data_IF_039215547569
#
_entry.id   IF_039215547569
#
_cell.length_a   1.000
_cell.length_b   1.000
_cell.length_c   1.000
_cell.angle_alpha   90.00
_cell.angle_beta   90.00
_cell.angle_gamma   90.00
#
_symmetry.space_group_name_H-M   'P 1'
#
loop_
_entity.id
_entity.type
_entity.pdbx_description
1 polymer ?
#
# COMPACT_ATOMS: atom_id res chain seq x y z
N UNK A 1 18.25 -7.49 -17.49
CA UNK A 1 17.91 -8.83 -17.02
C UNK A 1 16.29 -8.35 -16.53
N UNK A 2 15.36 -8.24 -17.23
CA UNK A 2 13.81 -7.60 -16.99
C UNK A 2 13.62 -8.87 -15.29
N UNK A 3 13.72 -8.63 -14.09
CA UNK A 3 13.28 -8.99 -13.17
C UNK A 3 11.51 -8.84 -13.15
N UNK A 4 10.84 -9.64 -13.89
CA UNK A 4 9.63 -9.59 -14.09
C UNK A 4 9.13 -10.19 -12.77
N UNK A 5 8.23 -9.51 -11.82
CA UNK A 5 8.05 -10.38 -10.49
C UNK A 5 6.63 -11.06 -11.18
N UNK A 6 6.92 -12.09 -10.82
CA UNK A 6 6.01 -13.46 -11.06
C UNK A 6 4.47 -13.06 -10.18
N UNK A 7 4.08 -12.42 -10.76
CA UNK A 7 2.37 -12.13 -10.50
C UNK A 7 1.66 -13.23 -10.56
N UNK A 8 1.02 -13.56 -9.24
CA UNK A 8 -0.43 -14.31 -9.25
C UNK A 8 -0.96 -14.30 -10.83
N UNK A 9 -1.54 -15.60 -10.81
CA UNK A 9 -2.30 -15.50 -12.15
C UNK A 9 -3.59 -14.63 -12.16
N UNK A 10 -3.51 -13.37 -12.53
CA UNK A 10 -4.56 -13.21 -12.92
C UNK A 10 -5.83 -12.31 -12.11
N UNK A 11 -5.70 -12.05 -10.96
CA UNK A 11 -6.33 -11.38 -9.52
C UNK A 11 -5.77 -9.97 -9.72
N UNK A 12 -6.36 -9.11 -9.09
CA UNK A 12 -5.93 -7.45 -8.65
C UNK A 12 -6.07 -8.06 -7.12
N UNK A 13 -5.01 -7.57 -6.56
CA UNK A 13 -4.15 -7.36 -5.15
C UNK A 13 -4.58 -5.88 -4.95
N UNK A 14 -5.23 -5.94 -3.40
CA UNK A 14 -5.60 -4.49 -3.12
C UNK A 14 -5.35 -4.86 -1.26
N UNK A 15 -4.37 -3.87 -1.12
CA UNK A 15 -3.66 -3.41 0.34
C UNK A 15 -4.66 -2.10 0.85
N UNK A 16 -5.06 -2.54 2.09
CA UNK A 16 -6.30 -2.06 2.63
C UNK A 16 -5.65 -1.28 4.06
N UNK A 17 -5.16 0.34 3.98
CA UNK A 17 -4.48 0.53 5.30
C UNK A 17 -5.45 1.68 5.92
N UNK A 18 -4.72 2.04 7.37
CA UNK A 18 -5.51 2.62 7.92
C UNK A 18 -6.21 2.30 9.16
N UNK A 19 -6.91 2.95 10.36
CA UNK A 19 -7.19 2.40 11.70
C UNK A 19 -8.28 1.44 10.95
N UNK A 20 -9.44 1.64 10.44
CA UNK A 20 -10.46 0.41 10.25
C UNK A 20 -10.27 -0.59 9.04
N UNK A 21 -8.94 -0.61 8.65
CA UNK A 21 -8.50 -2.19 7.60
C UNK A 21 -9.27 -3.19 8.01
N UNK A 22 -9.11 -3.88 9.77
CA UNK A 22 -9.34 -4.88 9.90
C UNK A 22 -11.26 -4.81 9.99
N UNK A 23 -11.87 -4.35 10.13
CA UNK A 23 -13.24 -4.28 9.99
C UNK A 23 -13.79 -4.11 8.79
N UNK A 24 -13.18 -3.03 7.48
CA UNK A 24 -13.55 -3.69 6.66
C UNK A 24 -13.46 -4.81 5.91
N UNK A 25 -12.40 -5.30 6.35
CA UNK A 25 -12.02 -6.49 5.74
C UNK A 25 -12.90 -7.67 6.05
N UNK A 26 -13.24 -7.62 7.43
CA UNK A 26 -14.41 -8.19 8.16
C UNK A 26 -15.68 -8.29 7.20
N UNK A 27 -16.08 -7.07 7.34
CA UNK A 27 -17.20 -6.73 6.26
C UNK A 27 -17.22 -7.44 5.00
N UNK A 28 -15.85 -8.30 3.98
CA UNK A 28 -15.73 -8.67 2.98
C UNK A 28 -16.11 -10.02 3.26
N UNK A 29 -15.95 -10.66 4.30
CA UNK A 29 -16.13 -11.75 4.33
C UNK A 29 -16.87 -12.32 3.81
N UNK A 30 -17.15 -13.39 2.87
CA UNK A 30 -18.78 -14.25 2.47
C UNK A 30 -18.88 -13.49 0.79
N UNK A 31 -18.40 -12.38 0.67
CA UNK A 31 -18.41 -11.46 -0.68
C UNK A 31 -17.90 -12.49 -2.12
N UNK A 32 -19.03 -13.01 -2.50
CA UNK A 32 -18.63 -13.74 -3.69
C UNK A 32 -17.54 -13.38 -4.67
N UNK A 33 -16.62 -13.88 -4.98
CA UNK A 33 -15.01 -13.24 -5.94
C UNK A 33 -14.24 -12.42 -5.26
N UNK A 34 -14.55 -12.09 -4.28
CA UNK A 34 -13.58 -11.54 -3.39
C UNK A 34 -12.92 -12.37 -2.27
N UNK A 35 -11.30 -11.99 -2.10
CA UNK A 35 -11.11 -13.04 -0.84
C UNK A 35 -10.21 -11.90 0.28
N UNK A 36 -10.73 -11.66 1.06
CA UNK A 36 -10.11 -10.99 1.82
C UNK A 36 -9.18 -11.66 2.91
N UNK A 37 -8.33 -11.03 3.19
CA UNK A 37 -6.93 -11.64 4.38
C UNK A 37 -6.81 -10.94 5.06
N UNK A 38 -6.90 -10.92 6.47
CA UNK A 38 -6.10 -10.69 7.41
C UNK A 38 -4.70 -11.21 7.61
N UNK A 39 -4.20 -10.35 7.13
CA UNK A 39 -2.60 -10.28 7.49
C UNK A 39 -1.41 -9.71 7.73
N UNK A 40 -2.18 -8.45 8.31
CA UNK A 40 -1.52 -7.63 9.60
C UNK A 40 -0.64 -8.50 10.51
N UNK A 41 0.94 -8.05 11.02
CA UNK A 41 1.80 -8.53 11.63
C UNK A 41 1.99 -10.23 11.14
N UNK A 42 1.48 -10.17 9.80
CA UNK A 42 2.24 -11.74 9.26
C UNK A 42 3.42 -11.36 8.69
N UNK A 43 4.30 -12.41 8.63
CA UNK A 43 5.59 -12.91 8.03
C UNK A 43 5.26 -12.05 6.65
N UNK A 44 6.07 -11.79 6.36
CA UNK A 44 6.09 -11.25 4.71
C UNK A 44 5.81 -12.06 3.90
N UNK A 45 7.01 -12.81 4.16
CA UNK A 45 6.78 -14.42 2.99
C UNK A 45 5.77 -15.07 2.83
N UNK A 46 5.19 -15.69 4.28
CA UNK A 46 4.38 -15.91 4.56
C UNK A 46 3.17 -15.70 3.67
N UNK A 47 2.83 -14.01 4.06
CA UNK A 47 1.62 -13.20 3.86
C UNK A 47 1.67 -12.95 1.79
N UNK A 48 2.88 -12.79 1.72
CA UNK A 48 3.11 -12.94 -0.22
C UNK A 48 2.80 -13.93 -0.75
N UNK A 49 3.15 -15.52 0.24
CA UNK A 49 2.80 -16.95 -0.75
C UNK A 49 1.02 -16.92 -0.16
N UNK A 50 0.25 -16.32 0.25
CA UNK A 50 -0.96 -16.47 0.64
C UNK A 50 -2.36 -15.32 -0.08
N UNK A 51 -1.39 -14.40 -0.59
CA UNK A 51 -2.05 -13.37 -1.60
C UNK A 51 -1.41 -14.16 -2.67
N UNK A 52 -0.50 -14.59 -2.88
CA UNK A 52 -0.14 -15.46 -4.61
C UNK A 52 -1.24 -16.84 -4.75
N UNK A 53 -1.50 -17.25 -3.72
CA UNK A 53 -1.98 -18.76 -3.87
C UNK A 53 -3.99 -18.24 -3.82
N UNK A 54 -4.09 -17.00 -3.53
CA UNK A 54 -5.99 -17.09 -4.16
C UNK A 54 -5.96 -16.76 -4.96
N UNK A 55 -7.08 -17.41 -5.58
CA UNK A 55 -7.77 -18.36 -6.46
C UNK A 55 -9.00 -17.70 -7.06
N UNK A 56 -8.93 -16.26 -6.55
CA UNK A 56 -10.04 -15.44 -6.72
C UNK A 56 -9.62 -14.09 -7.42
N UNK A 57 -10.01 -13.34 -8.27
CA UNK A 57 -10.30 -12.43 -8.94
C UNK A 57 -9.55 -11.39 -8.76
N UNK A 58 -10.05 -10.95 -7.01
CA UNK A 58 -10.13 -9.70 -6.29
C UNK A 58 -9.46 -10.27 -4.93
N UNK A 59 -8.30 -10.07 -4.44
CA UNK A 59 -7.26 -10.18 -3.07
C UNK A 59 -7.81 -9.05 -2.42
N UNK A 60 -7.98 -8.80 -1.28
CA UNK A 60 -8.14 -7.87 -0.31
C UNK A 60 -7.54 -8.19 1.08
N UNK A 61 -6.62 -7.46 1.28
CA UNK A 61 -5.83 -7.68 2.52
C UNK A 61 -5.22 -6.28 3.02
N UNK A 62 -4.65 -6.86 4.56
CA UNK A 62 -4.17 -5.48 5.35
C UNK A 62 -2.48 -4.98 5.60
N UNK A 63 -2.03 -6.32 5.42
CA UNK A 63 -0.57 -6.19 5.12
C UNK A 63 0.51 -5.32 4.33
N UNK A 64 0.69 -3.89 4.47
CA UNK A 64 1.34 -3.22 4.06
C UNK A 64 2.80 -3.55 3.75
N UNK A 65 3.31 -4.00 2.25
CA UNK A 65 4.70 -4.42 1.90
C UNK A 65 5.38 -3.52 1.88
N UNK A 66 4.92 -2.09 2.52
CA UNK A 66 5.72 -1.14 2.77
C UNK A 66 6.04 -0.47 4.14
N UNK A 67 5.43 -1.04 5.16
CA UNK A 67 4.89 -0.69 6.27
C UNK A 67 6.35 -0.24 7.08
N UNK A 68 6.95 -0.70 7.03
CA UNK A 68 8.27 -1.04 7.45
C UNK A 68 9.39 1.12 7.33
N UNK A 69 9.25 0.75 5.37
CA UNK A 69 9.69 2.09 4.57
C UNK A 69 9.20 3.00 5.32
N UNK A 70 7.75 2.96 5.58
CA UNK A 70 6.96 3.88 5.95
C UNK A 70 6.81 4.29 7.34
N UNK A 71 6.81 3.73 8.28
CA UNK A 71 7.36 4.01 9.35
C UNK A 71 8.69 4.89 9.33
N UNK A 72 9.89 4.56 8.75
CA UNK A 72 11.28 4.78 8.94
C UNK A 72 11.04 6.30 8.31
N UNK A 73 10.48 6.88 7.36
CA UNK A 73 9.70 8.12 7.01
C UNK A 73 9.30 8.82 7.55
N UNK A 74 8.12 8.55 8.42
CA UNK A 74 7.71 8.61 9.41
C UNK A 74 8.32 9.29 10.52
N UNK A 75 9.05 8.51 10.69
CA UNK A 75 10.27 8.77 12.12
C UNK A 75 11.25 9.75 11.71
N UNK A 76 12.36 9.59 10.44
CA UNK A 76 12.66 10.35 9.79
C UNK A 76 12.26 12.09 9.95
N UNK A 77 11.27 12.05 9.53
CA UNK A 77 10.38 13.49 9.50
C UNK A 77 9.73 13.96 10.73
N UNK A 78 10.26 13.28 11.38
CA UNK A 78 8.96 13.54 12.76
C UNK A 78 10.93 13.75 13.40
N UNK A 79 11.94 13.86 13.34
CA UNK A 79 13.55 13.70 14.05
C UNK A 79 13.40 12.21 14.96
N UNK A 80 12.69 11.35 14.98
CA UNK A 80 13.06 10.52 15.36
C UNK A 80 14.03 9.46 14.90
N UNK A 81 14.10 9.20 13.49
CA UNK A 81 15.26 8.19 13.02
C UNK A 81 16.01 9.07 12.16
N UNK A 82 17.31 8.11 11.53
CA UNK A 82 17.87 8.90 11.06
C UNK A 82 17.98 8.72 9.30
N UNK A 83 18.77 9.24 8.20
CA UNK A 83 19.12 8.77 6.99
C UNK A 83 19.03 7.30 6.60
N UNK A 84 19.81 7.09 7.45
CA UNK A 84 20.42 5.35 7.23
C UNK A 84 19.60 4.35 7.75
N UNK A 85 17.96 4.89 8.79
CA UNK A 85 17.27 3.97 9.06
C UNK A 85 16.34 3.83 7.79
N UNK A 86 16.26 4.91 7.29
CA UNK A 86 15.19 4.37 5.75
C UNK A 86 15.71 4.31 4.87
N UNK A 87 17.25 4.28 4.91
CA UNK A 87 17.99 3.92 3.37
C UNK A 87 17.66 2.06 3.74
N UNK A 88 18.07 1.73 4.76
CA UNK A 88 17.98 0.38 5.40
C UNK A 88 16.80 -0.29 5.07
N UNK A 89 15.75 0.66 5.51
CA UNK A 89 14.46 0.13 5.65
C UNK A 89 14.02 -0.21 3.81
N UNK A 90 14.67 0.95 3.14
CA UNK A 90 14.30 0.65 1.64
C UNK A 90 15.21 -0.67 0.57
N UNK A 91 16.45 -0.40 0.95
CA UNK A 91 17.19 -2.10 0.71
C UNK A 91 16.71 -3.19 1.12
N UNK A 92 16.06 -3.47 2.03
CA UNK A 92 15.19 -4.33 2.80
C UNK A 92 14.00 -4.81 1.78
N UNK A 93 13.09 -3.80 2.26
CA UNK A 93 12.00 -3.74 1.06
C UNK A 93 12.14 -4.35 -0.94
N UNK A 94 13.54 -3.45 -1.04
CA UNK A 94 13.58 -3.69 -2.43
C UNK A 94 14.08 -5.25 -2.67
N UNK A 95 15.00 -5.50 -1.86
CA UNK A 95 15.47 -7.47 -1.34
C UNK A 95 14.12 -8.70 -1.38
N UNK A 96 13.24 -8.22 -0.39
CA UNK A 96 11.89 -8.66 -0.63
C UNK A 96 11.45 -8.28 -1.45
N UNK A 97 11.24 -7.65 -2.75
CA UNK A 97 10.52 -7.36 -3.77
C UNK A 97 11.30 -8.14 -4.95
N UNK A 98 12.27 -8.08 -4.85
CA UNK A 98 13.37 -9.29 -6.03
C UNK A 98 13.63 -10.88 -5.26
N UNK A 99 12.96 -11.33 -4.22
CA UNK A 99 12.87 -12.78 -3.81
C UNK A 99 11.25 -12.90 -3.89
N UNK A 100 10.17 -12.17 -3.89
CA UNK A 100 9.22 -12.64 -4.02
C UNK A 100 8.62 -12.69 -2.81
N UNK A 101 9.28 -11.89 -1.54
CA UNK A 101 8.90 -12.36 -0.38
C UNK A 101 8.13 -11.04 -0.12
N UNK A 102 7.73 -9.86 -0.96
CA UNK A 102 7.03 -9.14 -1.12
C UNK A 102 5.94 -8.67 -2.24
N UNK A 103 5.12 -8.43 -2.37
CA UNK A 103 4.27 -8.40 -3.57
C UNK A 103 3.58 -6.57 -3.51
N UNK A 104 3.88 -6.13 -4.70
CA UNK A 104 3.61 -4.49 -4.34
C UNK A 104 1.79 -4.31 -5.06
N UNK A 105 1.01 -3.68 -4.25
CA UNK A 105 -0.64 -4.67 -4.55
C UNK A 105 -0.66 -3.30 -5.74
N UNK A 106 -1.73 -4.19 -6.67
CA UNK A 106 -2.28 -2.98 -7.86
C UNK A 106 -2.93 -1.79 -7.10
N UNK A 107 -4.00 -1.75 -5.96
CA UNK A 107 -4.04 -0.52 -5.25
C UNK A 107 -3.95 -0.56 -4.21
N UNK A 108 -3.51 0.97 -3.65
CA UNK A 108 -3.62 0.89 -1.50
C UNK A 108 -4.74 1.28 -1.97
N UNK A 109 -5.73 1.44 -0.64
CA UNK A 109 -6.85 1.59 -0.23
C UNK A 109 -6.57 2.55 1.13
N UNK A 110 -6.66 3.78 1.19
CA UNK A 110 -6.75 4.45 2.47
C UNK A 110 -7.68 4.85 3.17
N UNK A 111 -8.26 4.38 4.43
CA UNK A 111 -9.47 4.77 4.98
C UNK A 111 -9.20 5.52 5.97
N UNK A 112 -10.14 6.49 6.20
CA UNK A 112 -9.87 7.45 6.64
C UNK A 112 -9.07 8.22 7.10
N UNK A 113 -7.84 8.83 5.80
CA UNK A 113 -6.71 9.40 6.25
C UNK A 113 -6.92 10.78 6.46
N UNK A 114 -8.42 10.86 7.10
CA UNK A 114 -8.09 12.52 8.28
C UNK A 114 -7.77 12.11 9.63
N UNK A 115 -7.96 10.67 9.65
CA UNK A 115 -7.94 10.51 11.29
C UNK A 115 -6.28 9.93 11.42
N UNK A 116 -5.71 9.83 10.47
CA UNK A 116 -4.39 9.68 10.70
C UNK A 116 -3.37 10.73 11.23
N UNK A 117 -2.51 10.29 11.90
CA UNK A 117 -1.54 11.42 11.89
C UNK A 117 -0.79 11.79 11.12
N UNK A 118 -0.80 13.34 11.22
CA UNK A 118 -0.47 13.78 9.55
C UNK A 118 0.40 13.04 9.18
N UNK A 119 2.11 13.16 9.60
CA UNK A 119 2.85 12.47 9.19
C UNK A 119 2.35 11.13 8.14
N UNK A 120 1.87 10.52 8.55
CA UNK A 120 1.53 9.42 8.27
C UNK A 120 0.52 9.39 6.81
N UNK A 121 -0.58 10.51 7.05
CA UNK A 121 -1.28 10.79 5.96
C UNK A 121 -0.28 11.39 4.95
N UNK A 122 0.49 12.21 4.90
CA UNK A 122 1.94 12.54 3.83
C UNK A 122 2.19 11.41 3.66
N UNK A 123 2.38 10.29 4.22
CA UNK A 123 3.13 8.96 3.81
C UNK A 123 2.15 8.41 2.35
N UNK A 124 0.90 7.90 2.77
CA UNK A 124 0.16 7.32 2.02
C UNK A 124 -0.12 8.22 1.20
N UNK A 125 -1.23 9.76 1.32
CA UNK A 125 -1.55 10.80 0.22
C UNK A 125 -0.58 11.15 -0.26
N UNK A 126 0.72 11.57 -0.16
CA UNK A 126 1.66 12.44 -0.49
C UNK A 126 2.69 11.53 -1.19
N UNK A 127 3.61 10.44 -0.56
CA UNK A 127 4.87 10.07 -0.73
C UNK A 127 4.23 8.39 -1.57
N UNK A 128 3.41 7.63 -1.03
CA UNK A 128 2.88 6.61 -2.60
C UNK A 128 2.10 7.40 -3.52
N UNK A 129 1.26 8.60 -3.00
CA UNK A 129 0.18 8.95 -4.13
C UNK A 129 1.09 9.84 -5.04
N UNK A 130 1.76 10.12 -5.06
CA UNK A 130 2.73 11.06 -5.94
C UNK A 130 3.19 10.20 -7.14
N UNK A 131 3.75 8.40 -6.56
CA UNK A 131 3.98 7.78 -7.43
C UNK A 131 3.02 7.04 -8.41
N UNK A 132 1.48 7.04 -7.79
CA UNK A 132 0.78 6.18 -8.27
C UNK A 132 -0.39 6.88 -7.75
N UNK A 133 -1.34 8.30 -8.59
CA UNK A 133 -2.13 8.96 -7.74
C UNK A 133 -3.41 8.21 -8.33
N UNK A 134 -3.83 7.33 -8.80
CA UNK A 134 -4.73 6.35 -9.14
C UNK A 134 -4.62 4.72 -8.90
N UNK A 135 -3.41 4.90 -8.12
CA UNK A 135 -3.90 3.47 -7.09
C UNK A 135 -3.60 3.91 -5.77
N UNK A 136 -3.27 4.87 -5.27
CA UNK A 136 -4.04 5.42 -3.82
C UNK A 136 -4.67 6.03 -3.92
N UNK A 137 -5.70 4.98 -3.20
CA UNK A 137 -7.38 6.23 -3.22
C UNK A 137 -7.72 5.78 -1.85
N UNK A 138 -7.80 7.47 -1.15
CA UNK A 138 -8.44 7.09 -0.16
C UNK A 138 -9.61 7.16 -0.38
N UNK A 139 -10.04 6.89 1.06
CA UNK A 139 -11.75 6.70 1.38
C UNK A 139 -12.09 7.27 2.96
N UNK A 140 -12.98 7.99 2.93
CA UNK A 140 -13.93 8.46 3.80
C UNK A 140 -14.85 7.36 4.45
N UNK A 141 -14.98 6.98 5.51
CA UNK A 141 -15.89 6.60 6.34
C UNK A 141 -17.13 7.52 6.99
N UNK A 142 -17.10 8.53 6.88
CA UNK A 142 -17.72 9.50 7.45
C UNK A 142 -19.67 9.64 7.26
N UNK A 143 -19.18 8.82 6.19
CA UNK A 143 -20.90 8.62 5.38
C UNK A 143 -21.31 7.25 5.46
N UNK A 144 -20.47 6.36 5.33
CA UNK A 144 -21.33 4.80 5.66
C UNK A 144 -19.97 3.71 6.29
N UNK A 145 -20.66 2.64 6.70
CA UNK A 145 -19.33 1.85 7.22
C UNK A 145 -18.22 1.78 6.47
N UNK A 146 -16.97 1.64 6.69
CA UNK A 146 -15.75 1.66 6.04
C UNK A 146 -15.77 -0.04 5.50
N UNK A 147 -16.68 -1.17 5.44
CA UNK A 147 -16.92 -2.35 4.59
C UNK A 147 -17.96 -1.70 3.42
N UNK A 148 -18.67 -0.95 3.56
CA UNK A 148 -19.57 -0.52 2.15
C UNK A 148 -18.85 0.40 1.53
N UNK A 149 -18.28 1.38 2.00
CA UNK A 149 -17.21 2.63 1.39
C UNK A 149 -16.38 1.52 0.23
N UNK A 150 -15.71 0.93 0.79
CA UNK A 150 -14.75 0.03 0.54
C UNK A 150 -15.44 -0.96 -0.70
N UNK A 151 -16.55 -1.33 -0.31
CA UNK A 151 -17.50 -2.69 -1.08
C UNK A 151 -17.74 -1.36 -2.10
N UNK A 152 -17.82 -0.64 -2.42
CA UNK A 152 -18.38 0.46 -3.28
C UNK A 152 -17.43 0.98 -4.01
N UNK A 153 -16.14 1.29 -3.69
CA UNK A 153 -14.85 1.35 -4.51
C UNK A 153 -14.13 0.08 -5.27
N UNK A 154 -14.29 -0.88 -4.65
CA UNK A 154 -13.76 -1.94 -5.39
C UNK A 154 -14.85 -2.40 -6.67
N UNK A 155 -15.97 -1.86 -6.71
CA UNK A 155 -16.64 -1.93 -7.79
C UNK A 155 -16.50 -1.11 -9.32
N UNK A 156 -15.52 0.46 -8.93
CA UNK A 156 -15.69 1.45 -9.96
C UNK A 156 -14.26 1.61 -9.56
N UNK A 157 -12.94 0.82 -9.42
CA UNK A 157 -11.85 0.64 -9.14
C UNK A 157 -11.45 1.87 -10.59
N UNK A 158 -10.39 2.78 -10.65
CA UNK A 158 -10.17 3.89 -11.82
C UNK A 158 -9.05 2.80 -12.54
N UNK A 159 -8.79 3.08 -14.08
CA UNK A 159 -8.06 1.95 -14.91
C UNK A 159 -7.05 3.19 -14.90
N UNK A 160 -5.65 2.97 -14.47
CA UNK A 160 -4.48 3.46 -14.56
C UNK A 160 -3.04 2.86 -14.67
N UNK A 161 -2.06 3.17 -15.07
CA UNK A 161 -0.70 2.87 -15.12
C UNK A 161 -0.24 2.17 -14.37
N UNK A 162 0.46 1.15 -14.16
CA UNK A 162 0.90 0.37 -13.35
C UNK A 162 1.74 0.85 -12.46
N UNK A 163 2.04 0.47 -11.26
CA UNK A 163 3.39 1.18 -10.98
C UNK A 163 4.81 1.55 -11.43
N UNK A 164 5.07 2.39 -10.62
CA UNK A 164 6.93 2.14 -11.41
C UNK A 164 7.25 0.95 -10.43
N UNK A 165 8.62 0.40 -11.36
CA UNK A 165 9.41 -0.73 -10.68
C UNK A 165 9.89 0.30 -9.41
N UNK A 166 9.73 -0.69 -8.13
CA UNK A 166 9.54 -0.08 -6.91
C UNK A 166 11.52 0.33 -6.65
N UNK A 167 12.24 -0.28 -7.28
CA UNK A 167 14.08 0.07 -7.40
C UNK A 167 14.32 1.72 -7.69
N UNK A 168 13.27 2.23 -8.58
CA UNK A 168 13.18 3.78 -9.52
C UNK A 168 13.10 4.93 -8.65
N UNK A 169 11.88 4.58 -7.79
CA UNK A 169 11.71 5.32 -6.89
C UNK A 169 12.04 5.40 -5.22
N UNK A 170 11.64 4.03 -4.60
CA UNK A 170 11.69 4.11 -3.50
C UNK A 170 13.29 4.30 -2.79
N UNK A 171 14.36 4.41 -3.51
CA UNK A 171 15.56 5.41 -3.01
C UNK A 171 15.30 6.88 -2.87
N UNK A 172 14.95 7.41 -3.80
CA UNK A 172 14.02 8.57 -3.46
C UNK A 172 13.60 9.46 -2.38
N UNK A 173 12.80 8.15 -1.56
CA UNK A 173 11.56 8.68 -0.79
C UNK A 173 12.28 9.35 0.36
N UNK A 174 13.75 9.21 0.94
CA UNK A 174 14.34 10.16 2.08
C UNK A 174 14.25 11.60 2.02
N UNK A 175 14.04 11.86 0.11
CA UNK A 175 14.22 13.49 0.05
C UNK A 175 13.04 14.09 -0.72
N UNK A 176 11.95 12.79 -0.26
CA UNK A 176 10.47 13.64 -0.72
C UNK A 176 10.12 14.28 0.31
N UNK A 177 10.23 15.81 0.87
CA UNK A 177 9.77 16.37 2.12
C UNK A 177 8.06 16.16 2.15
N UNK A 178 7.52 15.70 3.38
CA UNK A 178 6.32 15.53 3.60
C UNK A 178 5.20 16.58 2.55
N UNK A 179 5.42 18.17 2.75
CA UNK A 179 4.89 18.72 2.41
C UNK A 179 4.63 19.24 1.44
N UNK A 180 5.73 19.07 0.40
CA UNK A 180 5.79 19.08 -1.20
C UNK A 180 5.38 18.12 -1.80
N UNK A 181 5.43 16.74 -1.16
CA UNK A 181 5.49 15.62 -2.76
C UNK A 181 3.79 15.66 -2.95
N UNK A 182 4.12 15.43 -4.14
CA UNK A 182 2.89 16.79 -5.60
C UNK A 182 2.60 17.78 -5.94
N UNK A 183 3.91 18.61 -5.47
CA UNK A 183 3.95 20.02 -5.77
C UNK A 183 5.34 20.18 -6.97
N UNK A 184 6.30 18.68 -7.20
CA UNK A 184 7.40 19.19 -7.92
C UNK A 184 6.69 19.23 -10.04
N UNK A 185 5.86 19.02 -10.04
CA UNK A 185 5.03 18.70 -11.65
C UNK A 185 4.38 20.21 -11.62
N UNK A 186 5.13 21.40 -11.48
CA UNK A 186 4.43 22.86 -11.58
C UNK A 186 6.09 23.56 -12.29
N UNK A 187 6.83 22.80 -12.45
CA UNK A 187 8.01 23.64 -12.94
C UNK A 187 8.16 23.18 -14.15
#
# INVERSE_FOLDING_TARGET
>A
MEHSQRRPAGGTVVAVVGDAAADALAALEGVPGIEALTLHDTDPALASRRIAAAPTPWVVHDADPLVHVAAAWVELFEERATLGTIELEVEAALSAFRSGDAIMPDYYIVLDPDSADATWRHWWCGALGHQAPRRVLPVESSTQPAGDALRHLLRALPTSRPWPEPASWLPGLPFDIPDRVGLYDLT
#
